data_IF_081932463328
#
_entry.id   IF_081932463328
#
_cell.length_a   1.000
_cell.length_b   1.000
_cell.length_c   1.000
_cell.angle_alpha   90.00
_cell.angle_beta   90.00
_cell.angle_gamma   90.00
#
_symmetry.space_group_name_H-M   'P 1'
#
loop_
_entity.id
_entity.type
_entity.pdbx_description
1 polymer ?
#
# COMPACT_ATOMS: atom_id res chain seq x y z
N UNK A 1 -5.01 -39.38 -7.99
CA UNK A 1 -5.28 -38.42 -6.87
C UNK A 1 -5.27 -37.11 -7.07
N UNK A 2 -6.73 -36.67 -7.30
CA UNK A 2 -6.74 -35.51 -7.83
C UNK A 2 -6.54 -34.72 -6.47
N UNK A 3 -6.01 -34.28 -5.75
CA UNK A 3 -6.11 -33.03 -4.95
C UNK A 3 -7.15 -31.83 -5.68
N UNK A 4 -8.08 -31.98 -4.61
CA UNK A 4 -9.28 -31.24 -5.32
C UNK A 4 -8.34 -30.06 -4.27
N UNK A 5 -7.85 -28.69 -5.26
CA UNK A 5 -7.14 -27.13 -4.85
C UNK A 5 -8.25 -26.89 -4.74
N UNK A 6 -8.65 -26.43 -2.86
CA UNK A 6 -9.52 -25.46 -2.57
C UNK A 6 -9.50 -24.04 -3.21
N UNK A 7 -9.92 -23.94 -4.69
CA UNK A 7 -9.89 -22.50 -5.47
C UNK A 7 -11.33 -21.61 -4.51
N UNK A 8 -11.07 -20.81 -3.81
CA UNK A 8 -11.82 -20.01 -3.84
C UNK A 8 -12.27 -19.05 -4.25
N UNK A 9 -13.07 -18.85 -4.84
CA UNK A 9 -14.44 -17.92 -5.55
C UNK A 9 -14.32 -16.81 -5.22
N UNK A 10 -14.01 -15.58 -5.72
CA UNK A 10 -14.58 -14.14 -5.40
C UNK A 10 -14.93 -13.47 -6.75
N UNK A 11 -16.19 -13.37 -6.89
CA UNK A 11 -16.83 -12.72 -8.16
C UNK A 11 -16.54 -13.78 -9.26
N UNK A 12 -16.09 -12.80 -10.23
CA UNK A 12 -15.02 -13.73 -11.30
C UNK A 12 -13.75 -14.47 -11.53
N UNK A 13 -13.07 -14.60 -9.84
CA UNK A 13 -12.12 -14.67 -9.92
C UNK A 13 -12.01 -15.87 -9.34
N UNK A 14 -11.10 -16.95 -9.97
CA UNK A 14 -10.70 -17.67 -8.81
C UNK A 14 -9.51 -17.45 -8.48
N UNK A 15 -9.09 -17.57 -7.00
CA UNK A 15 -8.07 -17.38 -6.17
C UNK A 15 -7.29 -18.88 -6.10
N UNK A 16 -5.86 -18.35 -6.78
CA UNK A 16 -5.08 -20.04 -6.81
C UNK A 16 -4.34 -19.74 -5.52
N UNK A 17 -2.54 -20.07 -5.81
CA UNK A 17 -1.48 -20.31 -4.52
C UNK A 17 -1.15 -18.71 -4.57
N UNK A 18 -0.63 -18.45 -3.40
CA UNK A 18 -0.24 -17.62 -3.00
C UNK A 18 1.57 -17.22 -3.78
N UNK A 19 1.21 -16.16 -4.43
CA UNK A 19 2.70 -15.55 -4.94
C UNK A 19 3.92 -14.86 -4.18
N UNK A 20 3.00 -14.01 -3.46
CA UNK A 20 4.10 -12.92 -2.49
C UNK A 20 3.50 -12.51 -1.26
N UNK A 21 4.27 -11.96 -0.37
CA UNK A 21 3.39 -11.33 0.79
C UNK A 21 4.15 -10.39 1.08
N UNK A 22 3.41 -9.33 1.24
CA UNK A 22 4.17 -7.93 2.14
C UNK A 22 3.82 -7.73 3.33
N UNK A 23 4.39 -6.28 3.57
CA UNK A 23 4.05 -5.72 4.75
C UNK A 23 2.53 -5.77 5.53
N UNK A 24 1.47 -5.27 3.95
CA UNK A 24 0.15 -5.19 4.00
C UNK A 24 -0.45 -6.67 3.75
N UNK A 25 0.00 -7.16 3.31
CA UNK A 25 -1.15 -8.40 2.98
C UNK A 25 -0.31 -9.62 1.97
N UNK A 26 -1.30 -10.31 1.51
CA UNK A 26 -1.03 -11.25 0.73
C UNK A 26 -1.20 -11.00 -0.83
N UNK A 27 -0.35 -11.61 -1.78
CA UNK A 27 -0.30 -11.34 -3.10
C UNK A 27 -1.09 -13.10 -3.45
N UNK A 28 -1.90 -13.19 -4.29
CA UNK A 28 -2.58 -14.35 -4.96
C UNK A 28 -2.82 -14.13 -6.09
N UNK A 29 -2.35 -15.51 -6.71
CA UNK A 29 -2.38 -15.97 -8.16
C UNK A 29 -3.99 -15.51 -8.37
N UNK A 30 -4.78 -14.76 -9.16
CA UNK A 30 -5.85 -15.04 -9.51
C UNK A 30 -6.30 -15.16 -11.03
N UNK A 31 -7.40 -16.12 -11.02
CA UNK A 31 -7.45 -16.74 -12.87
C UNK A 31 -8.95 -15.81 -12.56
N UNK A 32 -9.61 -15.24 -13.86
CA UNK A 32 -10.74 -14.43 -14.17
C UNK A 32 -11.31 -14.96 -15.05
N UNK A 33 -12.50 -15.81 -14.77
CA UNK A 33 -13.10 -16.61 -15.92
C UNK A 33 -14.04 -15.62 -17.00
N UNK A 34 -14.07 -14.36 -16.55
CA UNK A 34 -14.76 -13.75 -18.01
C UNK A 34 -13.84 -12.84 -19.36
N UNK A 35 -12.46 -13.27 -18.67
CA UNK A 35 -11.28 -12.77 -20.08
C UNK A 35 -10.24 -13.74 -20.42
N UNK A 36 -10.43 -15.12 -19.35
CA UNK A 36 -9.45 -15.87 -19.49
C UNK A 36 -7.95 -15.56 -19.20
N UNK A 37 -7.94 -14.92 -18.42
CA UNK A 37 -6.59 -13.83 -17.74
C UNK A 37 -6.01 -14.44 -16.39
N UNK A 38 -4.88 -14.18 -15.84
CA UNK A 38 -4.49 -14.15 -15.03
C UNK A 38 -4.04 -13.06 -14.23
N UNK A 39 -4.28 -12.64 -13.05
CA UNK A 39 -3.91 -11.32 -12.09
C UNK A 39 -3.33 -11.83 -11.07
N UNK A 40 -2.43 -10.69 -10.41
CA UNK A 40 -2.06 -10.53 -9.15
C UNK A 40 -3.06 -9.96 -7.98
N UNK A 41 -3.99 -10.51 -7.23
CA UNK A 41 -4.50 -10.20 -6.26
C UNK A 41 -3.60 -10.00 -5.42
N UNK A 42 -3.89 -8.58 -4.50
CA UNK A 42 -3.65 -8.19 -3.41
C UNK A 42 -4.60 -8.05 -2.58
N UNK A 43 -4.84 -8.91 -1.09
CA UNK A 43 -5.63 -8.57 -0.29
C UNK A 43 -4.89 -7.91 0.93
N UNK A 44 -5.68 -6.48 1.79
CA UNK A 44 -5.18 -6.00 1.96
C UNK A 44 -6.24 -5.85 3.11
N UNK A 45 -6.22 -5.26 4.77
CA UNK A 45 -6.96 -5.19 5.72
C UNK A 45 -6.88 -4.12 5.68
N UNK A 46 -8.86 -3.52 5.56
CA UNK A 46 -9.00 -2.01 5.40
C UNK A 46 -8.41 -1.20 7.11
N UNK A 47 -8.76 -1.88 8.21
CA UNK A 47 -8.16 -1.63 8.96
C UNK A 47 -6.60 -0.69 9.15
N UNK A 48 -5.94 -2.06 8.49
CA UNK A 48 -4.39 -1.48 8.69
C UNK A 48 -4.80 -0.08 7.54
N UNK A 49 -5.34 -0.21 6.84
CA UNK A 49 -5.17 1.51 5.67
C UNK A 49 -5.83 2.47 6.27
N UNK A 50 -6.83 2.11 6.84
CA UNK A 50 -7.32 3.44 7.73
C UNK A 50 -6.39 3.91 8.35
N UNK A 51 -5.16 3.29 9.60
CA UNK A 51 -4.48 3.56 10.55
C UNK A 51 -3.20 4.46 10.02
N UNK A 52 -3.06 4.21 8.65
CA UNK A 52 -2.04 5.18 7.87
C UNK A 52 -2.95 6.72 8.16
N UNK A 53 -4.37 7.18 7.56
CA UNK A 53 -4.88 8.14 7.93
C UNK A 53 -5.20 8.86 9.14
N UNK A 54 -4.05 7.90 9.87
CA UNK A 54 -4.74 8.41 11.59
C UNK A 54 -6.39 8.22 11.56
N UNK A 55 -6.24 8.21 13.07
CA UNK A 55 -7.47 8.15 13.91
C UNK A 55 -7.41 9.69 14.08
N UNK A 56 -9.45 9.55 13.81
CA UNK A 56 -9.44 11.40 14.24
C UNK A 56 -9.24 11.98 15.42
N UNK A 57 -7.93 12.90 15.50
CA UNK A 57 -7.92 13.70 16.53
C UNK A 57 -9.03 13.33 17.45
N UNK A 58 -8.67 13.40 19.29
CA UNK A 58 -9.55 13.18 20.16
C UNK A 58 -10.53 14.37 20.21
N UNK A 59 -11.93 14.09 20.67
CA UNK A 59 -12.78 15.28 20.75
C UNK A 59 -12.39 16.23 21.28
N UNK A 60 -12.55 17.38 21.25
CA UNK A 60 -12.38 18.64 21.34
C UNK A 60 -12.47 18.48 22.91
N UNK A 61 -11.69 18.77 23.76
CA UNK A 61 -11.59 19.19 25.09
C UNK A 61 -13.45 19.73 25.41
N UNK A 62 -14.09 19.18 26.67
CA UNK A 62 -15.31 19.60 26.97
C UNK A 62 -15.39 20.86 27.05
N UNK A 63 -15.80 21.87 26.10
CA UNK A 63 -16.24 23.37 26.74
C UNK A 63 -15.53 24.18 25.82
N UNK A 64 -15.11 23.92 24.41
CA UNK A 64 -14.46 24.53 23.10
C UNK A 64 -15.65 24.48 22.44
N UNK A 65 -16.12 26.23 22.12
CA UNK A 65 -17.27 26.36 21.46
C UNK A 65 -17.23 25.23 20.08
N UNK A 66 -18.35 25.19 19.32
CA UNK A 66 -18.63 23.92 18.06
C UNK A 66 -18.18 24.90 17.08
N UNK A 67 -17.64 24.55 16.43
CA UNK A 67 -17.09 25.41 14.80
C UNK A 67 -18.17 25.82 14.11
N UNK A 68 -18.00 26.80 13.66
CA UNK A 68 -19.05 27.21 12.52
C UNK A 68 -19.56 26.17 11.46
N UNK A 69 -20.42 25.60 11.21
CA UNK A 69 -20.83 25.17 9.88
C UNK A 69 -20.68 24.85 8.54
N UNK A 70 -19.23 25.65 8.60
CA UNK A 70 -18.38 25.89 7.41
C UNK A 70 -17.16 25.26 6.97
N UNK A 71 -16.73 25.11 8.03
CA UNK A 71 -15.82 23.69 8.32
C UNK A 71 -15.96 22.25 7.56
N UNK A 72 -15.37 22.83 6.03
CA UNK A 72 -15.50 21.60 5.10
C UNK A 72 -15.43 20.08 6.20
N UNK A 73 -16.28 19.75 5.88
CA UNK A 73 -16.31 18.18 6.32
C UNK A 73 -15.33 17.60 5.79
N UNK A 74 -14.20 17.27 6.88
CA UNK A 74 -13.06 16.21 6.22
C UNK A 74 -13.82 14.78 6.02
N UNK A 75 -13.00 14.11 4.61
CA UNK A 75 -13.64 12.95 4.16
C UNK A 75 -13.25 11.71 5.16
N UNK A 76 -14.51 10.67 5.01
CA UNK A 76 -14.12 10.02 6.33
C UNK A 76 -12.80 8.80 5.65
N UNK A 77 -11.81 8.19 6.95
CA UNK A 77 -11.14 7.54 6.41
C UNK A 77 -11.05 6.40 5.30
N UNK A 78 -12.09 6.10 5.04
CA UNK A 78 -12.50 5.23 4.43
C UNK A 78 -12.79 5.84 2.75
N UNK A 79 -13.58 7.14 2.50
CA UNK A 79 -13.75 7.98 1.51
C UNK A 79 -11.79 8.21 0.89
N UNK A 80 -11.07 8.73 1.99
CA UNK A 80 -9.74 9.13 1.38
C UNK A 80 -9.29 7.35 0.57
N UNK A 81 -9.46 6.73 1.29
CA UNK A 81 -8.95 5.21 0.84
C UNK A 81 -9.26 5.27 -0.87
N UNK A 82 -11.17 5.14 -1.20
CA UNK A 82 -11.25 5.03 -2.32
C UNK A 82 -10.87 5.90 -3.40
N UNK A 83 -10.45 7.48 -2.78
CA UNK A 83 -10.21 8.40 -3.73
C UNK A 83 -8.89 7.89 -4.09
N UNK A 84 -7.88 7.10 -3.19
CA UNK A 84 -6.28 7.48 -3.44
C UNK A 84 -6.30 5.87 -4.79
N UNK A 85 -7.49 5.14 -4.39
CA UNK A 85 -7.81 3.69 -5.46
C UNK A 85 -8.32 4.38 -6.65
N UNK A 86 -9.39 5.59 -6.38
CA UNK A 86 -9.61 5.76 -7.75
C UNK A 86 -8.47 6.60 -8.79
N UNK A 87 -7.48 7.07 -8.22
CA UNK A 87 -6.14 7.66 -8.70
C UNK A 87 -5.51 6.73 -9.16
N UNK A 88 -5.23 5.91 -8.43
CA UNK A 88 -4.29 4.55 -8.72
C UNK A 88 -4.84 3.73 -9.88
N UNK A 89 -5.93 3.57 -10.61
CA UNK A 89 -6.88 3.02 -11.23
C UNK A 89 -6.39 3.78 -12.65
N UNK A 90 -6.07 4.67 -13.04
CA UNK A 90 -6.51 5.79 -13.61
C UNK A 90 -4.85 5.75 -14.21
N UNK A 91 -3.94 5.32 -13.28
CA UNK A 91 -2.75 5.39 -13.19
C UNK A 91 -1.99 4.91 -14.51
N UNK A 92 -1.76 5.18 -15.79
CA UNK A 92 -1.55 4.57 -17.07
C UNK A 92 -0.39 5.17 -17.79
N UNK A 93 0.71 4.11 -17.54
CA UNK A 93 2.45 4.69 -17.29
C UNK A 93 2.73 3.24 -17.78
N UNK A 94 4.14 3.04 -19.45
CA UNK A 94 4.40 1.55 -19.15
C UNK A 94 5.46 1.54 -18.06
N UNK A 95 5.82 2.10 -16.65
CA UNK A 95 6.80 1.22 -15.74
C UNK A 95 6.04 1.52 -14.98
N UNK A 96 4.78 1.53 -14.90
CA UNK A 96 3.97 1.19 -13.47
C UNK A 96 3.03 0.15 -13.49
N UNK A 97 3.11 -0.56 -12.73
CA UNK A 97 2.42 -2.02 -12.68
C UNK A 97 0.53 -1.77 -12.59
N UNK A 98 -0.44 -2.12 -13.62
CA UNK A 98 -1.38 -1.40 -13.90
C UNK A 98 -3.03 -2.21 -13.00
N UNK A 99 -2.86 -0.74 -11.75
CA UNK A 99 -4.38 -1.31 -11.27
C UNK A 99 -5.72 -2.06 -11.85
N UNK A 100 -5.93 -3.26 -12.13
CA UNK A 100 -7.24 -3.61 -12.93
C UNK A 100 -8.72 -3.02 -12.09
N UNK A 101 -9.26 -3.48 -10.65
CA UNK A 101 -9.81 -3.54 -10.67
C UNK A 101 -9.55 -3.93 -8.84
N UNK A 102 -11.20 -3.48 -8.06
CA UNK A 102 -11.08 -3.28 -6.99
C UNK A 102 -12.11 -3.65 -6.39
N UNK A 103 -12.13 -4.91 -5.00
CA UNK A 103 -13.57 -5.77 -5.02
C UNK A 103 -13.38 -4.95 -3.13
N UNK A 104 -14.19 -4.99 -2.89
CA UNK A 104 -14.83 -4.84 -1.51
C UNK A 104 -15.98 -5.57 -0.89
N UNK A 105 -15.88 -5.98 0.19
CA UNK A 105 -17.30 -6.80 0.46
C UNK A 105 -17.53 -5.82 2.07
N UNK A 106 -18.56 -4.81 2.11
CA UNK A 106 -18.51 -3.94 3.41
C UNK A 106 -18.80 -4.90 4.35
N UNK A 107 -18.67 -6.00 4.38
CA UNK A 107 -19.39 -6.66 5.33
C UNK A 107 -17.89 -7.16 5.93
N UNK A 108 -16.91 -7.41 5.63
CA UNK A 108 -15.79 -7.91 5.72
C UNK A 108 -14.24 -6.84 5.91
N UNK A 109 -13.37 -7.20 7.14
CA UNK A 109 -12.02 -6.19 6.67
C UNK A 109 -11.09 -6.18 5.85
N UNK A 110 -11.35 -7.13 4.33
CA UNK A 110 -10.53 -7.15 3.50
C UNK A 110 -10.67 -6.68 1.90
N UNK A 111 -9.90 -5.66 1.29
CA UNK A 111 -9.82 -5.11 0.42
C UNK A 111 -9.36 -5.60 -0.89
N UNK A 112 -9.86 -6.34 -1.90
CA UNK A 112 -8.82 -7.04 -3.30
C UNK A 112 -7.92 -5.92 -4.24
N UNK A 113 -7.43 -6.03 -4.50
CA UNK A 113 -7.14 -5.19 -5.15
C UNK A 113 -6.14 -6.17 -6.24
N UNK A 114 -6.67 -6.20 -7.65
CA UNK A 114 -6.53 -6.66 -8.87
C UNK A 114 -5.65 -6.23 -9.57
N UNK A 115 -4.45 -6.86 -9.96
CA UNK A 115 -3.35 -5.95 -10.42
C UNK A 115 -3.14 -6.83 -11.47
N UNK A 116 -2.38 -6.42 -12.99
CA UNK A 116 -1.82 -7.32 -13.49
C UNK A 116 -0.42 -8.00 -13.45
N UNK A 117 -0.70 -9.40 -13.95
CA UNK A 117 0.26 -10.46 -13.37
C UNK A 117 1.67 -9.90 -14.17
N UNK A 118 2.75 -9.71 -13.40
CA UNK A 118 4.42 -9.92 -13.69
C UNK A 118 4.82 -10.92 -13.43
N UNK A 119 4.85 -12.00 -14.69
CA UNK A 119 5.17 -13.38 -14.47
C UNK A 119 6.54 -13.40 -14.30
N UNK A 120 7.36 -12.86 -14.61
CA UNK A 120 8.63 -12.60 -14.77
C UNK A 120 9.46 -12.66 -13.39
N UNK A 121 8.76 -12.00 -12.13
CA UNK A 121 8.61 -11.15 -10.63
C UNK A 121 9.81 -10.11 -10.87
N UNK A 122 10.19 -9.93 -9.76
CA UNK A 122 11.31 -9.18 -9.36
C UNK A 122 12.08 -9.42 -10.05
N UNK A 123 13.20 -8.00 -10.40
CA UNK A 123 13.82 -7.78 -11.41
C UNK A 123 15.27 -8.48 -11.08
N UNK A 124 15.43 -8.57 -9.68
CA UNK A 124 16.58 -8.87 -8.65
C UNK A 124 16.17 -9.10 -7.30
N UNK A 125 16.83 -10.56 -6.33
CA UNK A 125 17.06 -10.44 -5.67
C UNK A 125 17.92 -10.12 -4.96
N UNK A 126 18.05 -9.41 -3.68
CA UNK A 126 19.20 -8.95 -2.82
C UNK A 126 19.28 -9.45 -1.58
N UNK A 127 20.67 -9.94 -1.10
CA UNK A 127 21.66 -9.96 -1.90
C UNK A 127 21.71 -11.20 -2.58
N UNK A 128 23.12 -11.26 -4.15
CA UNK A 128 23.05 -11.80 -5.07
C UNK A 128 24.43 -11.80 -5.37
N UNK A 129 25.38 -13.09 -5.85
CA UNK A 129 26.17 -13.36 -6.30
C UNK A 129 26.37 -12.51 -8.30
N UNK A 130 25.11 -12.73 -8.66
CA UNK A 130 24.83 -12.47 -9.87
C UNK A 130 24.14 -11.06 -10.21
N UNK A 131 25.06 -9.87 -10.09
CA UNK A 131 24.66 -8.89 -9.86
C UNK A 131 24.70 -8.35 -12.03
N UNK A 132 23.75 -7.19 -12.09
CA UNK A 132 24.12 -7.14 -13.71
C UNK A 132 24.79 -6.52 -14.60
N UNK A 133 25.27 -6.45 -15.13
CA UNK A 133 26.31 -5.61 -16.22
C UNK A 133 25.69 -4.32 -15.74
N UNK A 134 27.10 -3.27 -16.00
CA UNK A 134 26.81 -1.84 -16.08
C UNK A 134 25.50 -1.40 -17.30
N UNK A 135 25.64 -2.50 -18.47
CA UNK A 135 25.22 -1.95 -19.39
C UNK A 135 23.50 -2.11 -19.17
N UNK A 136 23.19 -3.28 -18.24
CA UNK A 136 21.65 -3.84 -18.41
C UNK A 136 21.33 -2.88 -16.91
N UNK A 137 21.86 -2.61 -16.00
CA UNK A 137 21.40 -1.78 -14.52
C UNK A 137 21.31 -0.72 -15.58
N UNK A 138 22.14 0.30 -16.69
CA UNK A 138 21.64 1.37 -17.06
C UNK A 138 20.37 1.12 -18.00
N UNK A 139 20.13 0.04 -19.00
CA UNK A 139 18.22 -0.49 -19.12
C UNK A 139 17.46 -0.32 -18.46
N UNK A 140 17.64 -1.16 -17.19
CA UNK A 140 16.42 -0.73 -16.08
C UNK A 140 16.32 0.18 -15.27
N UNK A 141 17.41 1.31 -15.27
CA UNK A 141 17.34 2.28 -14.91
C UNK A 141 16.91 3.37 -14.80
N UNK A 142 16.98 3.55 -16.25
CA UNK A 142 16.08 4.47 -17.45
C UNK A 142 14.50 4.43 -17.17
N UNK A 143 14.04 2.88 -16.77
CA UNK A 143 12.58 2.57 -16.93
C UNK A 143 12.41 2.93 -15.15
N UNK A 144 13.42 2.74 -14.11
CA UNK A 144 12.80 3.42 -13.02
C UNK A 144 12.64 4.54 -13.23
N UNK A 145 13.47 5.28 -13.84
CA UNK A 145 13.08 7.10 -13.40
C UNK A 145 12.16 7.82 -14.28
N UNK A 146 11.63 7.16 -15.36
CA UNK A 146 10.67 7.31 -16.00
C UNK A 146 9.47 7.03 -15.31
N UNK A 147 9.49 5.69 -14.45
CA UNK A 147 8.33 5.37 -13.58
C UNK A 147 8.30 6.23 -12.23
N UNK A 148 9.02 6.96 -11.40
CA UNK A 148 9.18 7.61 -10.74
C UNK A 148 8.95 8.97 -10.98
N UNK A 149 9.10 9.68 -12.19
CA UNK A 149 8.80 11.22 -12.70
C UNK A 149 7.30 11.02 -13.38
N UNK A 150 6.80 10.08 -13.62
CA UNK A 150 5.17 10.14 -13.58
C UNK A 150 4.36 10.23 -12.50
N UNK A 151 4.80 9.50 -11.60
CA UNK A 151 4.59 9.62 -10.30
C UNK A 151 4.46 10.69 -9.50
N UNK A 152 5.58 11.43 -9.53
CA UNK A 152 5.87 12.70 -8.99
C UNK A 152 5.21 13.67 -9.75
N UNK A 153 4.69 13.46 -10.85
CA UNK A 153 3.86 14.80 -11.69
C UNK A 153 2.81 13.94 -11.36
N UNK A 154 2.38 12.63 -10.83
CA UNK A 154 0.88 12.09 -10.48
C UNK A 154 0.83 13.22 -8.69
N UNK A 155 1.89 13.75 -8.39
CA UNK A 155 1.93 13.55 -7.14
C UNK A 155 1.76 13.21 -5.84
N UNK A 156 2.33 11.39 -6.49
CA UNK A 156 2.32 10.37 -5.42
C UNK A 156 4.28 10.39 -5.29
N UNK A 157 4.52 9.90 -4.21
CA UNK A 157 5.46 9.49 -3.80
C UNK A 157 5.32 8.22 -3.43
N UNK A 158 6.22 7.33 -3.59
CA UNK A 158 6.38 5.56 -3.77
C UNK A 158 6.59 5.13 -2.44
N UNK A 159 7.71 5.91 -2.11
CA UNK A 159 8.65 5.44 -0.52
C UNK A 159 9.23 4.46 -0.06
N UNK A 160 8.84 3.25 -1.23
CA UNK A 160 9.82 1.81 -0.77
C UNK A 160 10.02 1.58 -2.17
N UNK A 161 11.17 2.50 -3.12
CA UNK A 161 11.33 1.86 -4.15
C UNK A 161 12.26 0.58 -3.83
N UNK A 162 12.67 -0.16 -4.25
CA UNK A 162 14.00 -1.33 -4.17
C UNK A 162 13.50 -2.52 -5.07
N UNK A 163 14.41 -3.22 -5.39
CA UNK A 163 14.95 -4.09 -5.99
C UNK A 163 13.44 -5.13 -6.54
N UNK A 164 12.78 -5.44 -5.28
CA UNK A 164 11.44 -6.35 -5.17
C UNK A 164 10.25 -5.96 -5.42
N UNK A 165 10.29 -4.40 -5.38
CA UNK A 165 8.99 -3.83 -5.94
C UNK A 165 8.95 -3.31 -7.45
N UNK A 166 10.05 -3.33 -8.58
CA UNK A 166 10.82 -3.48 -9.64
C UNK A 166 10.37 -5.17 -10.12
N UNK A 167 8.98 -5.43 -11.30
CA UNK A 167 8.71 -6.05 -11.56
C UNK A 167 9.14 -6.06 -13.08
N UNK A 168 9.56 -7.41 -13.16
CA UNK A 168 10.03 -7.45 -15.21
C UNK A 168 9.28 -8.26 -16.30
N UNK A 169 8.57 -7.17 -16.78
CA UNK A 169 7.53 -7.42 -17.85
C UNK A 169 7.90 -8.43 -19.13
N UNK A 170 7.04 -8.86 -19.84
CA UNK A 170 7.18 -9.73 -20.63
C UNK A 170 8.03 -9.05 -21.72
N UNK A 171 8.33 -7.81 -22.15
CA UNK A 171 8.52 -7.08 -22.87
C UNK A 171 10.24 -6.68 -22.55
N UNK A 172 10.51 -7.01 -21.34
CA UNK A 172 11.84 -6.74 -20.91
C UNK A 172 11.97 -5.23 -19.72
N UNK A 173 10.97 -4.98 -19.57
CA UNK A 173 10.95 -3.37 -19.20
C UNK A 173 10.56 -3.82 -18.11
N UNK A 174 11.02 -2.46 -17.00
CA UNK A 174 10.90 -2.49 -15.34
C UNK A 174 9.52 -1.92 -15.46
N UNK A 175 8.27 -2.22 -14.20
CA UNK A 175 7.13 -1.90 -14.10
C UNK A 175 7.13 -1.62 -12.16
N UNK A 176 7.59 -0.41 -12.29
CA UNK A 176 7.38 0.01 -10.53
C UNK A 176 5.75 -0.99 -9.90
N UNK A 177 6.24 -1.49 -8.72
CA UNK A 177 4.94 -1.97 -8.37
C UNK A 177 4.70 -1.59 -6.51
N UNK A 178 3.75 -2.10 -5.58
CA UNK A 178 3.32 -2.34 -4.43
C UNK A 178 3.42 -0.22 -3.91
N UNK A 179 2.43 0.11 -4.18
CA UNK A 179 1.80 1.39 -3.15
C UNK A 179 1.15 1.51 -1.86
N UNK A 180 2.15 0.57 -1.52
CA UNK A 180 1.25 -0.09 -0.19
C UNK A 180 1.78 0.86 1.06
N UNK A 181 2.83 1.57 0.62
CA UNK A 181 3.03 3.05 1.57
C UNK A 181 2.90 4.31 0.86
N UNK A 182 2.81 4.50 -0.17
CA UNK A 182 2.69 5.66 -1.17
C UNK A 182 2.37 6.98 -0.29
N UNK A 183 2.19 7.93 -0.42
CA UNK A 183 1.96 9.21 -0.33
C UNK A 183 1.48 10.41 -1.72
N UNK A 184 0.29 10.68 -1.24
CA UNK A 184 -0.21 11.90 -2.14
C UNK A 184 0.33 13.20 -1.08
N UNK A 185 0.11 14.30 -2.65
CA UNK A 185 0.77 15.58 -1.94
C UNK A 185 0.14 16.51 -2.90
N UNK A 186 0.08 18.01 -2.23
CA UNK A 186 -0.45 19.34 -3.06
C UNK A 186 0.84 19.84 -3.18
N UNK A 187 0.70 20.80 -3.92
CA UNK A 187 1.91 21.20 -4.14
C UNK A 187 3.15 20.89 -4.96
N UNK A 188 4.29 21.38 -4.72
CA UNK A 188 5.73 20.84 -5.49
C UNK A 188 6.54 19.51 -5.05
N UNK A 189 6.32 19.11 -3.95
CA UNK A 189 6.43 18.07 -3.09
C UNK A 189 5.99 18.01 -1.51
N UNK A 190 6.26 16.41 -1.56
CA UNK A 190 5.37 16.04 -0.21
C UNK A 190 6.12 16.31 1.25
N UNK A 191 5.56 17.09 2.23
CA UNK A 191 6.33 17.50 3.44
C UNK A 191 5.66 16.09 4.27
N UNK A 192 6.48 14.95 4.33
CA UNK A 192 6.06 13.96 5.30
C UNK A 192 7.14 14.01 6.48
N UNK A 193 5.73 13.49 7.68
CA UNK A 193 6.22 13.38 9.38
C UNK A 193 6.72 12.30 9.66
N UNK A 194 6.27 10.93 9.23
CA UNK A 194 6.31 9.57 9.39
C UNK A 194 7.60 8.59 8.59
N UNK A 195 8.14 8.06 9.09
CA UNK A 195 9.06 7.35 8.32
C UNK A 195 8.79 5.91 7.96
N UNK A 196 8.88 5.21 7.01
CA UNK A 196 7.99 3.90 5.97
C UNK A 196 9.08 3.68 4.98
N UNK A 197 8.84 2.65 4.73
CA UNK A 197 9.77 1.38 4.21
C UNK A 197 10.33 0.79 4.61
N UNK A 198 11.43 -0.21 3.73
CA UNK A 198 12.34 -0.69 4.61
C UNK A 198 13.49 -0.34 3.86
N UNK A 199 14.15 -0.85 6.19
CA UNK A 199 15.27 -0.36 6.70
C UNK A 199 16.68 0.35 5.32
N UNK A 200 17.06 -0.71 4.69
CA UNK A 200 17.91 -0.63 4.17
C UNK A 200 18.01 0.46 3.06
N UNK A 201 16.88 1.05 2.61
CA UNK A 201 17.01 1.82 1.47
C UNK A 201 16.21 2.92 2.10
N UNK A 202 15.99 3.39 3.34
CA UNK A 202 16.02 4.21 4.50
C UNK A 202 16.79 5.34 3.79
N UNK A 203 16.02 6.77 3.59
CA UNK A 203 16.94 7.98 3.33
C UNK A 203 17.52 8.20 5.00
N UNK A 204 19.17 8.66 5.18
CA UNK A 204 19.19 9.28 6.09
C UNK A 204 18.27 10.29 7.41
N UNK A 205 17.75 11.37 6.46
CA UNK A 205 16.79 12.47 7.51
C UNK A 205 16.02 11.65 7.84
N UNK A 206 15.71 10.54 7.71
CA UNK A 206 14.27 10.16 8.12
C UNK A 206 14.70 9.24 9.38
N UNK A 207 16.04 9.01 9.44
CA UNK A 207 16.88 8.59 10.16
C UNK A 207 16.87 9.29 11.75
N UNK A 208 17.06 10.29 11.41
CA UNK A 208 17.50 11.78 12.46
C UNK A 208 16.62 12.11 13.12
N UNK A 209 16.25 12.00 14.77
CA UNK A 209 15.47 12.53 15.84
C UNK A 209 15.22 13.97 15.12
N UNK A 210 16.01 14.36 15.08
CA UNK A 210 15.64 16.08 15.11
C UNK A 210 14.75 16.79 13.86
N UNK A 211 14.47 15.98 12.91
CA UNK A 211 13.79 16.49 11.64
C UNK A 211 12.65 15.74 11.93
N UNK A 212 11.68 16.81 11.73
CA UNK A 212 10.06 16.84 11.76
C UNK A 212 9.37 16.41 10.60
N UNK A 213 9.98 16.77 9.33
CA UNK A 213 9.66 16.79 8.33
C UNK A 213 10.43 16.15 7.08
N UNK A 214 10.21 15.97 6.08
CA UNK A 214 11.07 15.32 5.07
C UNK A 214 10.71 15.97 3.79
N UNK A 215 11.83 15.84 2.37
CA UNK A 215 10.84 16.01 1.19
C UNK A 215 10.82 15.11 0.61
N UNK A 216 9.63 14.48 -0.02
CA UNK A 216 9.35 12.97 -0.25
C UNK A 216 9.84 13.05 -1.66
N UNK A 217 10.16 14.08 -2.29
CA UNK A 217 10.56 13.26 -3.51
C UNK A 217 12.20 12.66 -3.48
N UNK A 218 12.59 13.36 -2.65
CA UNK A 218 14.43 13.43 -2.36
C UNK A 218 14.35 12.15 -1.44
N UNK A 219 13.63 11.42 -1.00
CA UNK A 219 13.55 9.98 -0.42
C UNK A 219 13.50 9.33 -1.22
N UNK A 220 12.48 9.20 -2.24
CA UNK A 220 12.69 8.84 -3.35
C UNK A 220 13.81 8.16 -4.51
N UNK A 221 14.44 9.49 -4.71
CA UNK A 221 15.93 9.52 -4.96
C UNK A 221 17.20 8.69 -4.61
N UNK A 222 16.94 9.17 -3.21
CA UNK A 222 18.29 8.07 -2.04
C UNK A 222 17.47 6.57 -2.15
N UNK A 223 16.28 6.04 -2.22
CA UNK A 223 15.87 4.60 -2.73
C UNK A 223 16.35 4.01 -3.66
N UNK A 224 16.03 5.18 -5.17
CA UNK A 224 16.25 4.65 -6.52
C UNK A 224 18.21 4.60 -6.31
N UNK A 225 18.70 5.39 -5.56
CA UNK A 225 20.25 5.47 -5.46
C UNK A 225 20.58 4.03 -4.75
N UNK A 226 20.05 3.50 -3.98
CA UNK A 226 20.96 2.09 -3.18
C UNK A 226 20.14 1.10 -4.31
N UNK A 227 19.16 1.26 -4.93
CA UNK A 227 18.44 -0.01 -6.17
C UNK A 227 18.98 -0.08 -6.66
N UNK A 228 19.75 1.07 -7.51
CA UNK A 228 20.98 0.86 -8.77
C UNK A 228 21.92 0.58 -7.99
N UNK A 229 22.92 1.14 -6.60
CA UNK A 229 24.11 0.25 -6.23
C UNK A 229 23.26 -1.48 -6.05
N UNK A 230 22.52 -1.68 -5.64
CA UNK A 230 21.74 -3.32 -5.96
C UNK A 230 22.15 -3.95 -6.85
N UNK A 231 21.46 -3.34 -7.88
CA UNK A 231 21.62 -3.65 -9.53
C UNK A 231 23.25 -4.42 -10.09
N UNK A 232 23.86 -3.25 -9.60
CA UNK A 232 25.56 -3.49 -9.85
C UNK A 232 26.13 -3.97 -9.01
N UNK A 233 26.10 -4.12 -8.12
CA UNK A 233 27.49 -5.04 -7.09
C UNK A 233 26.25 -6.17 -6.26
N UNK A 234 25.08 -6.29 -6.25
CA UNK A 234 24.40 -7.67 -5.59
C UNK A 234 23.99 -7.58 -4.41
N UNK A 235 24.20 -6.59 -3.89
CA UNK A 235 23.84 -6.00 -2.12
C UNK A 235 23.64 -4.44 -2.11
N UNK A 236 23.44 -4.36 -1.00
CA UNK A 236 22.80 -2.74 -0.51
C UNK A 236 24.23 -1.97 -0.24
N UNK A 237 24.77 -1.05 -0.05
CA UNK A 237 25.83 -0.22 0.40
C UNK A 237 26.23 0.03 1.49
N UNK A 238 24.96 -0.33 2.39
CA UNK A 238 25.03 -0.14 3.90
C UNK A 238 24.14 -1.73 4.46
N UNK A 239 25.19 -2.37 4.99
CA UNK A 239 24.81 -3.61 5.77
C UNK A 239 24.81 -3.65 7.12
N UNK A 240 24.41 -4.23 7.86
CA UNK A 240 24.26 -4.63 9.21
C UNK A 240 23.18 -5.49 9.63
N UNK A 241 23.77 -6.28 10.89
CA UNK A 241 22.81 -7.29 11.22
C UNK A 241 21.83 -6.82 12.37
N UNK A 242 22.16 -5.43 13.10
CA UNK A 242 22.05 -4.85 14.01
C UNK A 242 20.96 -3.46 13.38
N UNK A 243 19.76 -3.43 13.53
CA UNK A 243 19.36 -1.93 13.19
C UNK A 243 19.83 -0.80 13.66
N UNK A 244 20.41 -0.61 14.47
CA UNK A 244 20.66 0.56 14.50
C UNK A 244 21.82 1.16 14.63
N UNK A 245 22.79 -0.11 14.55
CA UNK A 245 24.30 -0.26 13.70
C UNK A 245 24.01 0.24 12.00
N UNK A 246 22.84 -0.42 11.42
CA UNK A 246 22.34 0.40 10.32
C UNK A 246 22.06 1.44 10.01
N UNK A 247 21.22 1.70 10.62
CA UNK A 247 20.94 3.48 10.78
C UNK A 247 21.88 4.15 10.95
N UNK A 248 23.20 3.72 11.64
CA UNK A 248 24.33 4.61 12.21
C UNK A 248 24.82 4.60 10.97
N UNK A 249 25.47 3.66 10.35
CA UNK A 249 26.10 3.61 8.95
C UNK A 249 25.15 4.50 7.93
N UNK A 250 24.03 3.75 7.67
CA UNK A 250 23.38 5.16 6.48
C UNK A 250 23.94 6.85 7.19
N UNK A 251 23.52 7.15 8.30
CA UNK A 251 23.95 8.35 8.90
C UNK A 251 25.10 8.83 8.25
N UNK A 252 26.05 7.93 8.79
CA UNK A 252 27.56 8.81 9.16
C UNK A 252 28.39 8.13 7.82
N UNK A 253 28.21 7.08 7.68
CA UNK A 253 29.25 6.07 7.12
C UNK A 253 29.53 6.93 5.33
N UNK A 254 30.30 7.13 4.20
CA UNK A 254 30.64 7.15 3.26
C UNK A 254 30.34 6.34 1.94
N UNK A 255 29.60 6.26 1.16
CA UNK A 255 29.34 5.15 -0.04
C UNK A 255 30.28 4.36 -0.25
N UNK A 256 30.67 3.33 -0.24
CA UNK A 256 32.52 2.20 -0.53
C UNK A 256 31.88 1.62 -1.95
N UNK A 257 32.56 1.57 -2.80
CA UNK A 257 32.84 1.21 -3.82
C UNK A 257 33.22 -0.56 -3.67
N UNK A 258 33.19 -1.30 -4.23
CA UNK A 258 33.90 -2.66 -4.40
C UNK A 258 34.83 -2.82 -5.55
N UNK A 259 35.99 -2.63 -5.34
CA UNK A 259 37.07 -3.30 -6.44
C UNK A 259 36.07 -3.91 -7.77
N UNK A 260 35.56 -4.66 -7.46
CA UNK A 260 34.74 -5.77 -8.65
C UNK A 260 33.22 -5.81 -7.90
N UNK A 261 32.40 -5.11 -9.00
CA UNK A 261 32.55 -5.29 -11.00
C UNK A 261 33.36 -3.47 -10.42
N UNK A 262 34.22 -3.54 -11.49
CA UNK A 262 34.62 -2.35 -12.06
C UNK A 262 33.87 -1.71 -12.49
N UNK A 263 32.81 -0.33 -12.36
CA UNK A 263 31.97 0.62 -13.12
C UNK A 263 32.82 1.93 -13.57
N UNK A 264 32.23 2.49 -14.35
CA UNK A 264 32.35 3.57 -15.07
C UNK A 264 32.65 4.48 -14.04
N UNK A 265 33.33 6.07 -14.13
CA UNK A 265 33.45 7.05 -12.92
C UNK A 265 32.00 7.73 -13.00
N UNK A 266 31.49 7.87 -14.58
CA UNK A 266 29.80 8.19 -14.56
C UNK A 266 29.22 7.88 -13.44
N UNK A 267 28.93 6.49 -13.74
CA UNK A 267 28.41 5.90 -12.41
C UNK A 267 28.50 6.25 -11.34
N UNK A 268 29.88 5.98 -10.43
CA UNK A 268 30.44 6.90 -9.23
C UNK A 268 29.65 7.91 -9.12
N UNK A 269 30.10 8.71 -9.70
CA UNK A 269 29.06 10.77 -9.88
C UNK A 269 27.53 10.22 -9.20
N UNK A 270 27.19 9.12 -9.91
CA UNK A 270 25.99 9.65 -10.42
C UNK A 270 24.91 8.83 -8.80
N UNK A 271 25.91 7.78 -8.15
CA UNK A 271 25.49 6.98 -7.03
C UNK A 271 26.02 8.04 -5.84
N UNK A 272 27.13 8.77 -6.44
CA UNK A 272 27.87 9.48 -4.85
C UNK A 272 26.15 10.91 -5.06
N UNK A 273 25.95 11.39 -6.11
CA UNK A 273 24.74 12.13 -5.91
C UNK A 273 23.85 11.81 -5.24
N UNK A 274 23.59 10.58 -6.02
CA UNK A 274 22.22 10.32 -5.15
C UNK A 274 21.90 9.94 -4.20
N UNK A 275 23.24 9.36 -3.55
CA UNK A 275 23.60 8.91 -2.01
C UNK A 275 23.53 9.63 -1.20
N UNK A 276 23.94 11.64 -2.09
CA UNK A 276 23.93 12.66 -0.86
C UNK A 276 23.20 12.75 0.37
N UNK A 277 23.93 12.58 1.59
CA UNK A 277 23.28 12.81 2.68
C UNK A 277 22.48 14.04 3.42
N UNK A 278 22.47 14.95 2.32
CA UNK A 278 22.23 16.22 2.34
C UNK A 278 20.87 16.42 1.72
N UNK A 279 19.84 15.71 2.14
CA UNK A 279 18.69 15.93 1.03
C UNK A 279 18.46 17.53 0.18
N UNK A 280 18.51 18.01 0.77
CA UNK A 280 18.87 19.89 -0.10
C UNK A 280 19.91 19.94 -1.44
N UNK A 281 20.90 19.57 -0.97
CA UNK A 281 22.22 18.95 -2.33
C UNK A 281 22.12 17.84 -2.74
N UNK A 282 21.47 16.67 -2.76
CA UNK A 282 20.84 15.24 -2.94
C UNK A 282 20.25 15.41 -4.76
N UNK A 283 20.49 15.16 -5.99
CA UNK A 283 20.65 15.25 -7.15
C UNK A 283 19.00 15.18 -7.24
N UNK A 284 18.38 15.65 -8.01
CA UNK A 284 16.76 15.92 -8.30
C UNK A 284 16.57 14.78 -9.76
N UNK A 285 15.42 14.53 -9.92
CA UNK A 285 14.73 13.17 -10.99
C UNK A 285 15.16 14.34 -12.44
N UNK A 286 14.63 15.63 -12.56
CA UNK A 286 14.92 16.24 -13.73
C UNK A 286 16.49 16.05 -13.99
N UNK A 287 17.44 16.69 -13.03
CA UNK A 287 19.28 16.61 -13.20
C UNK A 287 19.49 15.25 -13.28
N UNK A 288 18.98 13.86 -12.68
CA UNK A 288 19.55 12.31 -13.02
C UNK A 288 19.13 12.22 -14.91
N UNK A 289 17.88 13.16 -14.87
CA UNK A 289 17.76 12.86 -16.76
C UNK A 289 18.47 13.56 -17.29
N UNK A 290 19.03 14.50 -17.02
CA UNK A 290 20.28 15.12 -17.66
C UNK A 290 21.37 14.66 -17.49
N UNK A 291 21.83 13.53 -16.13
CA UNK A 291 23.27 13.02 -15.95
C UNK A 291 23.80 12.32 -17.19
N UNK A 292 25.33 12.54 -17.29
CA UNK A 292 26.14 11.86 -18.37
C UNK A 292 26.23 10.20 -18.72
N UNK A 293 26.01 9.63 -17.35
CA UNK A 293 25.81 8.13 -17.32
C UNK A 293 24.55 7.98 -17.78
N UNK A 294 23.12 8.72 -17.71
CA UNK A 294 21.79 8.52 -18.27
C UNK A 294 21.82 8.35 -19.30
N UNK A 295 22.58 9.62 -19.93
CA UNK A 295 22.30 10.00 -21.49
C UNK A 295 23.06 9.17 -22.63
N UNK A 296 24.51 8.31 -21.81
CA UNK A 296 25.38 8.50 -22.53
C UNK A 296 25.85 9.37 -23.45
N UNK A 297 26.71 10.07 -22.17
CA UNK A 297 27.12 11.63 -22.93
C UNK A 297 26.21 12.42 -23.77
N UNK A 298 24.77 12.59 -23.81
CA UNK A 298 23.90 13.38 -24.40
C UNK A 298 23.44 12.21 -25.85
N UNK A 299 23.73 11.31 -26.08
CA UNK A 299 23.51 11.15 -27.58
C UNK A 299 22.02 9.81 -27.17
N UNK A 300 21.69 9.65 -25.91
CA UNK A 300 20.77 8.88 -25.63
C UNK A 300 20.10 9.44 -24.67
N UNK A 301 19.63 10.67 -24.86
CA UNK A 301 18.64 11.51 -23.90
C UNK A 301 16.85 10.54 -23.69
N UNK A 302 16.54 10.98 -21.88
CA UNK A 302 15.39 10.61 -21.84
C UNK A 302 14.11 11.52 -22.58
N UNK A 303 12.69 10.58 -22.87
CA UNK A 303 12.17 11.26 -23.15
C UNK A 303 12.12 12.84 -22.30
N UNK A 304 11.22 13.89 -22.86
CA UNK A 304 10.73 15.11 -21.33
C UNK A 304 9.43 14.88 -20.75
N UNK A 305 9.35 15.09 -19.94
CA UNK A 305 8.01 15.02 -18.41
C UNK A 305 6.89 15.07 -19.25
N UNK A 306 6.76 16.61 -20.25
CA UNK A 306 5.72 16.64 -20.87
C UNK A 306 5.54 15.78 -22.08
N UNK A 307 5.79 15.00 -22.47
CA UNK A 307 5.85 13.49 -23.72
C UNK A 307 5.53 12.63 -23.10
N UNK A 308 5.66 11.98 -21.96
CA UNK A 308 5.24 10.58 -21.21
C UNK A 308 4.20 11.00 -19.73
N UNK A 309 4.45 12.51 -19.49
CA UNK A 309 3.15 12.39 -18.41
C UNK A 309 2.48 13.58 -18.58
N UNK A 310 0.96 12.88 -18.29
CA UNK A 310 -0.44 13.41 -18.22
C UNK A 310 -1.11 13.47 -16.71
N UNK A 311 -1.73 14.60 -16.51
CA UNK A 311 -2.46 14.70 -14.94
C UNK A 311 -3.49 13.80 -15.12
N UNK A 312 -3.47 12.96 -14.40
CA UNK A 312 -4.67 12.56 -13.87
C UNK A 312 -5.85 12.88 -12.90
N UNK A 313 -6.82 12.96 -13.38
CA UNK A 313 -7.84 14.12 -12.60
C UNK A 313 -9.04 13.26 -12.37
N UNK A 314 -9.57 12.89 -11.13
CA UNK A 314 -10.28 11.81 -10.82
C UNK A 314 -11.64 12.62 -10.27
N UNK A 315 -13.34 12.25 -11.30
CA UNK A 315 -14.11 13.11 -10.59
C UNK A 315 -14.82 11.98 -9.62
N UNK A 316 -16.02 13.04 -9.01
CA UNK A 316 -16.69 12.34 -7.94
C UNK A 316 -17.37 10.71 -7.84
N UNK A 317 -17.97 10.67 -9.54
CA UNK A 317 -17.98 9.45 -9.62
C UNK A 317 -17.66 8.16 -10.20
N UNK A 318 -16.04 9.03 -10.33
CA UNK A 318 -15.30 7.79 -10.43
C UNK A 318 -14.62 7.34 -9.27
N UNK A 319 -14.50 8.34 -8.37
CA UNK A 319 -14.46 7.50 -6.83
C UNK A 319 -15.23 6.90 -6.25
N UNK A 320 -16.53 7.23 -6.51
CA UNK A 320 -17.55 6.09 -5.88
C UNK A 320 -17.30 5.08 -6.70
N UNK A 321 -17.18 5.03 -7.82
CA UNK A 321 -17.06 3.79 -8.86
C UNK A 321 -15.65 3.45 -8.68
N UNK A 322 -14.94 3.45 -7.90
CA UNK A 322 -13.69 3.06 -7.88
C UNK A 322 -13.47 1.80 -7.24
N UNK A 323 -14.13 1.44 -6.60
CA UNK A 323 -14.54 0.04 -5.95
C UNK A 323 -15.72 -0.97 -6.54
N UNK A 324 -15.29 -2.31 -6.40
CA UNK A 324 -16.80 -3.01 -6.52
C UNK A 324 -17.43 -3.64 -5.51
N UNK A 325 -18.01 -2.82 -5.56
CA UNK A 325 -18.99 -3.82 -4.24
C UNK A 325 -19.05 -5.13 -4.59
N UNK A 326 -19.15 -6.40 -3.77
CA UNK A 326 -19.58 -7.51 -3.84
C UNK A 326 -20.55 -8.07 -2.56
N UNK A 327 -20.83 -8.97 -2.50
CA UNK A 327 -21.87 -9.84 -1.78
C UNK A 327 -20.97 -10.64 -0.89
N UNK A 328 -21.14 -10.78 0.04
CA UNK A 328 -20.43 -11.47 1.31
C UNK A 328 -20.74 -13.31 0.66
N UNK A 329 -20.01 -13.98 0.18
CA UNK A 329 -19.61 -15.68 0.18
C UNK A 329 -20.98 -16.17 0.67
N UNK A 330 -21.07 -16.04 2.15
CA UNK A 330 -22.15 -16.49 3.08
C UNK A 330 -23.46 -16.01 2.43
N UNK A 331 -23.71 -14.73 1.83
CA UNK A 331 -25.01 -14.32 1.07
C UNK A 331 -25.20 -14.96 -0.07
N UNK A 332 -23.94 -15.04 -0.99
CA UNK A 332 -24.08 -15.99 -2.11
C UNK A 332 -24.53 -17.49 -2.25
N UNK A 333 -24.05 -18.21 -1.10
CA UNK A 333 -24.29 -19.63 -1.02
C UNK A 333 -25.69 -19.35 -0.36
N UNK A 334 -26.60 -18.55 0.67
CA UNK A 334 -27.64 -18.74 0.68
C UNK A 334 -28.86 -18.51 -0.23
N UNK A 335 -28.30 -17.54 -1.30
CA UNK A 335 -28.91 -17.24 -2.29
C UNK A 335 -28.71 -18.40 -3.18
N UNK A 336 -28.14 -19.32 -3.58
CA UNK A 336 -27.72 -20.12 -4.36
C UNK A 336 -28.36 -21.70 -3.80
N UNK A 337 -28.15 -21.55 -2.43
CA UNK A 337 -29.70 -22.81 -1.72
C UNK A 337 -30.89 -22.21 -1.78
N UNK A 338 -31.06 -21.45 -2.01
CA UNK A 338 -32.52 -20.62 -1.47
C UNK A 338 -33.17 -21.05 -3.08
N UNK A 339 -32.32 -20.55 -4.15
CA UNK A 339 -33.15 -20.36 -5.30
C UNK A 339 -32.86 -22.10 -5.78
N UNK A 340 -31.72 -23.36 -5.45
CA UNK A 340 -32.04 -24.90 -5.61
C UNK A 340 -33.14 -25.39 -5.13
N UNK A 341 -33.68 -24.83 -3.60
CA UNK A 341 -35.00 -25.20 -3.35
C UNK A 341 -35.79 -24.65 -4.08
N UNK A 342 -35.79 -23.63 -4.87
CA UNK A 342 -37.28 -23.39 -5.39
C UNK A 342 -37.51 -23.89 -6.50
N UNK A 343 -36.46 -24.60 -7.08
CA UNK A 343 -36.22 -25.80 -8.36
C UNK A 343 -36.37 -27.02 -8.46
N UNK A 344 -36.86 -27.82 -7.38
CA UNK A 344 -38.00 -29.06 -7.20
C UNK A 344 -38.91 -28.75 -6.88
N UNK A 345 -39.54 -27.88 -7.07
CA UNK A 345 -41.00 -28.31 -6.99
C UNK A 345 -42.07 -28.37 -8.36
N UNK A 346 -42.45 -29.74 -8.80
CA UNK A 346 -43.43 -30.23 -10.06
C UNK A 346 -44.55 -29.01 -9.71
N UNK A 347 -44.77 -28.37 -10.87
CA UNK A 347 -46.09 -27.68 -10.79
C UNK A 347 -47.14 -28.16 -10.83
N UNK A 348 -46.95 -29.32 -11.29
CA UNK A 348 -48.56 -29.93 -11.62
C UNK A 348 -48.61 -31.12 -10.91
N UNK A 349 -49.31 -31.05 -9.60
CA UNK A 349 -50.35 -31.61 -8.47
C UNK A 349 -51.28 -31.04 -7.68
N UNK A 350 -52.40 -31.03 -8.44
CA UNK A 350 -53.74 -30.29 -7.99
C UNK A 350 -54.03 -31.66 -6.48
N UNK A 351 -54.16 -31.92 -5.37
CA UNK A 351 -55.08 -32.38 -4.91
C UNK A 351 -55.07 -32.17 -3.44
N UNK A 352 -56.16 -31.15 -3.65
CA UNK A 352 -56.97 -31.46 -1.79
C UNK A 352 -56.48 -31.91 -0.49
N UNK A 353 -56.18 -31.49 -0.13
CA UNK A 353 -57.00 -31.68 1.29
C UNK A 353 -57.03 -30.62 2.92
N UNK A 354 -58.06 -30.24 3.59
CA UNK A 354 -58.13 -29.27 4.50
C UNK A 354 -57.40 -29.34 5.52
N UNK A 355 -57.41 -27.93 6.07
CA UNK A 355 -56.87 -28.11 7.71
C UNK A 355 -55.82 -27.95 8.34
N UNK A 356 -55.51 -26.74 8.47
CA UNK A 356 -55.29 -26.27 10.03
C UNK A 356 -53.67 -25.74 10.20
N UNK A 357 -53.97 -24.37 10.74
CA UNK A 357 -53.15 -23.58 11.46
C UNK A 357 -52.02 -22.56 10.61
N UNK A 358 -52.57 -21.70 11.16
CA UNK A 358 -51.43 -20.22 11.35
C UNK A 358 -51.11 -20.13 11.44
N UNK A 359 -49.39 -19.98 11.28
CA UNK A 359 -48.26 -19.47 11.64
C UNK A 359 -48.12 -17.66 11.17
N UNK A 360 -47.60 -17.29 11.57
CA UNK A 360 -47.53 -15.87 11.63
C UNK A 360 -45.98 -15.99 10.30
N UNK A 361 -46.17 -15.35 9.46
CA UNK A 361 -45.12 -14.82 8.67
C UNK A 361 -44.62 -13.52 9.53
N UNK A 362 -43.09 -13.61 9.30
CA UNK A 362 -42.14 -12.28 9.95
C UNK A 362 -42.66 -11.03 8.58
N UNK A 363 -42.83 -9.98 9.16
CA UNK A 363 -42.81 -8.88 8.15
C UNK A 363 -41.79 -8.54 7.15
N UNK A 364 -42.24 -7.91 5.92
CA UNK A 364 -41.53 -7.03 5.33
C UNK A 364 -40.64 -6.77 5.68
N UNK A 365 -39.03 -6.93 5.27
CA UNK A 365 -38.00 -5.82 5.12
C UNK A 365 -37.83 -5.00 3.94
N UNK A 366 -38.71 -4.09 3.81
CA UNK A 366 -38.91 -3.01 2.73
C UNK A 366 -37.18 -1.98 3.47
N UNK A 367 -36.50 -1.88 2.52
CA UNK A 367 -35.53 -1.54 3.25
C UNK A 367 -35.83 0.22 3.10
N UNK A 368 -36.28 1.01 3.49
CA UNK A 368 -36.65 2.45 3.45
C UNK A 368 -35.75 3.10 3.46
N UNK A 369 -35.35 4.33 2.66
CA UNK A 369 -34.30 4.99 2.03
C UNK A 369 -34.17 6.13 3.20
N UNK A 370 -34.95 6.10 4.23
CA UNK A 370 -34.66 7.45 5.10
C UNK A 370 -35.38 7.50 6.28
N UNK A 371 -34.34 7.30 7.39
CA UNK A 371 -34.61 7.88 8.71
C UNK A 371 -32.81 8.01 8.93
N UNK A 372 -32.19 9.34 8.86
CA UNK A 372 -31.59 9.78 9.92
C UNK A 372 -31.86 10.60 10.18
N UNK A 373 -32.71 10.94 11.40
CA UNK A 373 -33.40 12.54 12.48
C UNK A 373 -34.01 11.74 13.78
N UNK A 374 -33.42 12.25 14.97
CA UNK A 374 -33.94 12.04 15.85
C UNK A 374 -34.80 11.17 16.41
N UNK A 375 -34.37 11.35 17.67
CA UNK A 375 -34.61 10.77 19.05
C UNK A 375 -34.19 10.80 20.20
N UNK A 376 -33.82 12.43 20.91
CA UNK A 376 -33.81 11.78 22.32
C UNK A 376 -34.97 11.34 23.22
N UNK A 377 -34.75 10.77 24.37
CA UNK A 377 -35.40 10.57 25.92
C UNK A 377 -34.86 9.69 26.56
N UNK A 378 -34.68 10.76 27.80
CA UNK A 378 -34.30 10.08 29.25
C UNK A 378 -34.62 8.46 29.61
N UNK A 379 -33.77 8.36 30.59
CA UNK A 379 -34.00 7.75 31.96
C UNK A 379 -35.42 7.29 32.60
N UNK A 380 -35.09 6.62 33.86
CA UNK A 380 -34.41 6.86 34.83
C UNK A 380 -33.28 5.47 35.49
N UNK A 381 -32.45 6.09 36.73
CA UNK A 381 -31.84 5.50 37.34
C UNK A 381 -32.52 3.93 38.33
N UNK A 382 -32.17 3.52 39.01
CA UNK A 382 -31.48 2.84 39.86
C UNK A 382 -30.66 3.08 40.91
N UNK A 383 -30.62 3.60 42.41
CA UNK A 383 -29.44 2.63 42.92
C UNK A 383 -29.74 1.64 44.08
N UNK A 384 -28.44 1.45 43.98
CA UNK A 384 -28.29 0.96 45.57
C UNK A 384 -26.81 0.31 45.89
N UNK A 385 -26.02 0.52 46.80
CA UNK A 385 -25.28 0.39 48.29
C UNK A 385 -25.42 -0.43 48.44
N UNK A 386 -24.51 -1.42 49.09
CA UNK A 386 -23.09 -0.78 49.83
C UNK A 386 -22.38 -1.94 50.24
N UNK A 387 -21.23 -1.91 51.20
CA UNK A 387 -20.45 -2.18 51.87
C UNK A 387 -19.08 -3.34 51.38
N UNK A 388 -17.86 -3.14 51.59
CA UNK A 388 -16.86 -2.60 52.36
C UNK A 388 -15.95 -3.53 52.57
N UNK A 389 -14.87 -3.16 52.75
CA UNK A 389 -14.00 -3.72 53.83
C UNK A 389 -12.51 -3.96 53.21
N UNK A 390 -11.15 -3.18 54.00
CA UNK A 390 -10.43 -3.73 53.84
C UNK A 390 -9.20 -4.16 52.97
N UNK A 391 -7.99 -3.48 52.40
CA UNK A 391 -6.68 -3.33 53.25
C UNK A 391 -5.54 -4.41 52.74
N UNK A 392 -4.91 -4.39 52.06
CA UNK A 392 -2.97 -4.23 52.59
C UNK A 392 -2.34 -3.48 51.64
N UNK A 393 -1.68 -3.27 51.76
CA UNK A 393 0.05 -2.86 51.38
C UNK A 393 0.61 -3.77 51.88
N UNK A 394 1.80 -3.81 50.24
CA UNK A 394 2.57 -4.60 50.91
C UNK A 394 3.98 -4.01 49.60
N UNK A 395 4.85 -3.57 50.70
CA UNK A 395 6.18 -2.76 49.95
C UNK A 395 7.03 -3.48 49.00
N UNK A 396 7.73 -2.43 48.30
CA UNK A 396 8.46 -2.86 47.50
C UNK A 396 9.93 -3.11 48.68
N UNK A 397 10.91 -3.84 48.25
CA UNK A 397 12.32 -3.03 47.98
C UNK A 397 12.84 -2.61 47.27
N UNK A 398 13.42 -2.08 47.49
CA UNK A 398 14.89 -1.09 46.52
C UNK A 398 16.09 -1.87 47.00
N UNK A 399 16.93 -2.17 46.15
CA UNK A 399 18.42 -2.09 46.48
C UNK A 399 18.76 -1.82 45.45
N UNK A 400 19.75 -1.24 45.68
CA UNK A 400 20.77 -0.01 45.27
C UNK A 400 22.26 -0.72 44.84
N UNK A 401 22.86 -0.35 43.69
CA UNK A 401 24.47 -0.08 43.54
C UNK A 401 25.14 -1.29 43.93
N UNK A 402 26.05 -1.58 43.00
CA UNK A 402 27.89 -1.28 43.16
C UNK A 402 28.40 -2.18 42.46
N UNK A 403 29.19 -1.39 41.84
CA UNK A 403 30.76 -1.78 41.33
C UNK A 403 31.44 -2.27 40.20
N UNK A 404 31.59 -1.43 39.78
CA UNK A 404 33.35 -1.23 38.60
C UNK A 404 34.02 -2.42 38.69
N UNK A 405 34.70 -2.89 37.69
CA UNK A 405 36.59 -3.57 37.58
C UNK A 405 36.64 -4.43 37.25
N UNK A 406 36.81 -5.07 36.35
CA UNK A 406 38.36 -5.23 35.24
C UNK A 406 38.07 -5.20 33.83
#
# INVERSE_FOLDING_TARGET
MDLSEDSTQLNQYKLKTEIGKGSYGVVKLAYNENDDKHYAMKVLSKKKLMKQYGFPRRPPPRGSKPPSAEQSKAPAPLERVYQEIAILKKLDHPNIVKLVEVLDDPTEDHLHMVFELMSKGPVMEVPTDSPFSEEQAHFYFRDIILGIEYLHYQKIIHRDIKPSNLLLGDDGHIKIADFGVSNQFEGNDALLSSSAGTPAFMAPETLSETRKSFHGKALDVWAIGVTLYCLVFGKCPFIDEYILALHAKIKNWPVEFPEKPEISEELKDLLLRMLDKNPDTRITVPQIKLHQWVTKNGTDPLPLEEEHCSMVEVTEEEVMNSVKLISSLSTVILVKAMLRKRSFGNPFEFQSRKEGRSMSAPGNLLIDKTMFLNSSKRHPSLRKESNGDAGKEMDLPDVCEDEAIS
#
